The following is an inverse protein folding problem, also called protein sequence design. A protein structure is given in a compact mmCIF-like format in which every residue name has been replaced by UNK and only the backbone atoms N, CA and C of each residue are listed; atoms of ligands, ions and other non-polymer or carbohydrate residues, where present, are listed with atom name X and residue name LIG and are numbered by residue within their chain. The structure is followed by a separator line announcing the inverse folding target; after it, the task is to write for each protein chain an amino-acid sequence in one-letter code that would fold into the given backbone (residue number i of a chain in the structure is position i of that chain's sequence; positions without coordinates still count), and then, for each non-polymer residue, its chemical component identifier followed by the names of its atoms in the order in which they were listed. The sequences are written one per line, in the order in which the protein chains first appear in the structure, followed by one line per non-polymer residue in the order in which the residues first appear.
data_IF_158765216535
#
_entry.id   IF_158765216535
#
_cell.length_a   1.000
_cell.length_b   1.000
_cell.length_c   1.000
_cell.angle_alpha   90.00
_cell.angle_beta   90.00
_cell.angle_gamma   90.00
#
_symmetry.space_group_name_H-M   'P 1'
#
loop_
_entity.id
_entity.type
_entity.pdbx_description
1 polymer ?
#
# COMPACT_ATOMS: atom_id res chain seq x y z
N UNK A 1 12.17 4.14 11.10
CA UNK A 1 11.24 4.10 12.04
C UNK A 1 11.73 3.47 13.01
N UNK A 2 10.83 3.15 13.98
CA UNK A 2 10.70 1.99 15.51
C UNK A 2 10.51 0.98 14.68
N UNK A 3 11.06 -0.31 15.27
CA UNK A 3 10.91 -1.61 14.89
C UNK A 3 9.15 -1.84 15.45
N UNK A 4 8.41 -1.77 14.44
CA UNK A 4 7.05 -2.54 14.00
C UNK A 4 5.96 -3.77 14.36
N UNK A 5 5.77 -4.13 15.20
CA UNK A 5 5.08 -5.64 14.78
C UNK A 5 3.82 -5.60 14.11
N UNK A 6 3.68 -6.89 13.26
CA UNK A 6 2.51 -6.65 12.23
C UNK A 6 2.25 -7.95 12.89
N UNK A 7 1.42 -7.99 13.31
CA UNK A 7 0.60 -9.64 13.44
C UNK A 7 0.05 -10.38 12.10
N UNK A 8 0.57 -11.29 11.81
CA UNK A 8 0.37 -12.73 10.98
C UNK A 8 -1.14 -12.75 10.82
N UNK A 9 -1.60 -12.91 12.20
CA UNK A 9 -3.33 -13.14 12.11
C UNK A 9 -3.73 -12.17 13.42
N UNK A 10 -5.44 -11.68 13.12
CA UNK A 10 -5.85 -10.40 13.76
C UNK A 10 -6.98 -11.36 14.27
N UNK A 11 -7.71 -11.80 13.38
CA UNK A 11 -9.26 -12.64 14.16
C UNK A 11 -9.36 -13.91 13.02
N UNK A 12 -10.24 -14.85 13.83
CA UNK A 12 -10.30 -16.00 13.64
C UNK A 12 -11.57 -16.13 12.00
N UNK A 13 -11.80 -15.06 11.54
CA UNK A 13 -12.91 -14.87 9.96
C UNK A 13 -11.96 -15.35 9.34
N UNK A 14 -11.93 -16.35 8.81
CA UNK A 14 -11.14 -16.98 7.60
C UNK A 14 -11.98 -16.43 6.25
N UNK A 15 -11.26 -16.34 4.64
CA UNK A 15 -11.25 -16.47 3.50
C UNK A 15 -11.03 -17.19 2.63
N UNK A 16 -9.61 -17.72 3.24
CA UNK A 16 -8.98 -19.16 1.82
C UNK A 16 -9.57 -20.31 2.63
N UNK A 17 -9.23 -21.78 2.35
CA UNK A 17 -9.23 -22.22 2.08
C UNK A 17 -8.14 -23.10 1.86
N UNK A 18 -7.77 -24.42 2.44
CA UNK A 18 -6.16 -24.71 2.56
C UNK A 18 -5.67 -24.92 1.01
N UNK A 19 -6.99 -25.47 0.35
CA UNK A 19 -6.48 -25.29 -1.91
C UNK A 19 -6.19 -24.23 -1.85
N UNK A 20 -6.97 -22.92 -1.74
CA UNK A 20 -6.64 -21.96 -2.34
C UNK A 20 -5.98 -20.99 -1.52
N UNK A 21 -5.13 -21.47 -0.16
CA UNK A 21 -3.84 -21.04 -0.18
C UNK A 21 -2.70 -21.46 -0.52
N UNK A 22 -2.96 -22.73 -1.26
CA UNK A 22 -1.72 -23.43 -1.49
C UNK A 22 -1.47 -23.09 -3.20
N UNK A 23 -2.40 -22.46 -3.68
CA UNK A 23 -2.89 -21.92 -4.83
C UNK A 23 -1.95 -21.01 -4.70
N UNK A 24 -2.42 -19.60 -3.82
CA UNK A 24 -2.04 -18.17 -3.44
C UNK A 24 -0.66 -18.43 -3.26
N UNK A 25 0.32 -18.85 -2.56
CA UNK A 25 1.51 -18.95 -2.62
C UNK A 25 2.56 -19.26 -3.90
N UNK A 26 1.75 -19.97 -4.90
CA UNK A 26 2.79 -20.24 -6.58
C UNK A 26 2.17 -18.95 -6.98
N UNK A 27 0.92 -18.14 -6.62
CA UNK A 27 0.83 -16.67 -7.29
C UNK A 27 1.98 -15.69 -6.76
N UNK A 28 1.86 -15.91 -5.77
CA UNK A 28 2.79 -15.09 -4.95
C UNK A 28 4.07 -15.14 -4.97
N UNK A 29 4.65 -16.16 -5.43
CA UNK A 29 5.89 -16.59 -5.44
C UNK A 29 6.56 -16.01 -7.19
N UNK A 30 5.09 -16.35 -8.00
CA UNK A 30 5.55 -15.42 -9.32
C UNK A 30 5.35 -14.43 -9.47
N UNK A 31 4.57 -13.82 -8.76
CA UNK A 31 4.68 -11.64 -8.27
C UNK A 31 6.18 -11.53 -7.88
N UNK A 32 7.15 -12.05 -7.07
CA UNK A 32 7.99 -12.11 -6.49
C UNK A 32 9.50 -12.22 -7.82
N UNK A 33 8.96 -13.57 -8.64
CA UNK A 33 9.89 -13.68 -9.56
C UNK A 33 10.06 -12.91 -10.70
N UNK A 34 8.69 -11.63 -10.97
CA UNK A 34 8.42 -10.71 -11.51
C UNK A 34 9.12 -9.41 -11.22
N UNK A 35 8.59 -9.16 -10.03
CA UNK A 35 8.52 -7.93 -9.61
C UNK A 35 9.68 -7.58 -8.17
N UNK A 36 10.30 -8.61 -8.15
CA UNK A 36 11.00 -8.87 -6.80
C UNK A 36 12.20 -8.09 -6.66
N UNK A 37 12.78 -7.50 -7.66
CA UNK A 37 13.82 -6.43 -7.51
C UNK A 37 13.12 -5.02 -6.68
N UNK A 38 11.95 -4.85 -7.52
CA UNK A 38 11.48 -3.16 -7.47
C UNK A 38 10.47 -3.68 -6.05
N UNK A 39 9.93 -4.91 -5.57
CA UNK A 39 9.19 -4.53 -4.29
C UNK A 39 10.49 -4.91 -3.23
N UNK A 40 11.94 -5.15 -3.18
CA UNK A 40 12.65 -5.48 -2.27
C UNK A 40 13.40 -4.00 -2.27
N UNK A 41 13.57 -2.91 -3.26
CA UNK A 41 13.48 -1.85 -2.57
C UNK A 41 12.70 -1.38 -2.49
N UNK A 42 11.55 -1.10 -2.64
CA UNK A 42 9.99 -0.39 -1.74
C UNK A 42 10.02 -0.65 -0.70
N UNK A 43 10.57 -2.10 -0.03
CA UNK A 43 10.87 -2.11 1.03
C UNK A 43 11.96 -1.92 1.96
N UNK A 44 12.53 -1.84 1.32
CA UNK A 44 13.79 -0.69 1.87
C UNK A 44 13.67 0.65 2.06
N UNK A 45 13.44 0.91 1.18
CA UNK A 45 12.94 2.46 0.87
C UNK A 45 11.88 3.15 2.07
N UNK A 46 10.93 2.32 2.01
CA UNK A 46 9.19 2.51 2.81
C UNK A 46 9.71 1.97 4.15
N UNK A 47 10.61 0.91 4.25
CA UNK A 47 10.68 0.33 5.52
C UNK A 47 9.38 -0.22 6.12
N UNK A 48 8.68 -1.50 4.99
CA UNK A 48 7.70 -2.45 4.94
C UNK A 48 8.01 -3.43 4.94
N UNK A 49 7.87 -4.58 5.58
CA UNK A 49 8.54 -5.72 5.22
C UNK A 49 7.62 -6.34 3.88
N UNK A 50 8.98 -6.75 3.43
CA UNK A 50 8.18 -7.48 1.72
C UNK A 50 6.95 -8.18 1.50
N UNK A 51 7.04 -9.74 2.40
CA UNK A 51 5.14 -10.06 2.55
C UNK A 51 4.05 -9.20 2.59
N UNK A 52 4.46 -8.45 3.15
CA UNK A 52 3.27 -6.95 3.50
C UNK A 52 2.72 -6.68 1.55
N UNK A 53 3.84 -5.90 1.31
CA UNK A 53 3.72 -5.04 -0.14
C UNK A 53 3.47 -6.55 -1.34
N UNK A 54 4.12 -7.49 -0.85
CA UNK A 54 3.41 -8.70 -2.19
C UNK A 54 2.09 -9.19 -1.76
N UNK A 55 1.90 -8.96 -0.72
CA UNK A 55 0.28 -9.26 -0.37
C UNK A 55 -0.81 -8.35 -0.85
N UNK A 56 -0.44 -7.04 -0.94
CA UNK A 56 -0.90 -6.02 -1.35
C UNK A 56 -0.92 -6.02 -2.94
N UNK A 57 0.06 -5.91 -3.77
CA UNK A 57 -0.07 -6.55 -5.27
C UNK A 57 -0.62 -8.00 -5.58
N UNK A 58 -0.79 -8.59 -4.61
CA UNK A 58 -1.48 -10.21 -4.80
C UNK A 58 -3.04 -9.68 -5.10
N UNK A 59 -3.10 -9.09 -3.51
CA UNK A 59 -4.98 -8.67 -3.35
C UNK A 59 -5.71 -7.45 -4.44
N UNK A 60 -4.66 -6.84 -4.49
CA UNK A 60 -5.28 -5.66 -6.15
C UNK A 60 -5.11 -5.70 -6.95
N UNK A 61 -4.28 -6.54 -7.81
CA UNK A 61 -3.72 -6.72 -9.20
C UNK A 61 -3.92 -7.88 -9.31
N UNK A 62 -3.56 -9.53 -8.44
CA UNK A 62 -2.90 -10.51 -8.80
C UNK A 62 -1.77 -10.75 -9.98
N UNK A 63 -0.93 -9.47 -9.55
CA UNK A 63 0.11 -9.31 -10.48
C UNK A 63 0.40 -8.95 -11.39
N UNK A 64 -0.79 -8.23 -12.27
CA UNK A 64 -1.13 -7.63 -13.31
C UNK A 64 -0.73 -6.25 -13.64
N UNK A 65 0.42 -5.93 -14.26
CA UNK A 65 0.83 -4.47 -14.02
C UNK A 65 -0.30 -3.23 -14.89
N UNK A 66 -1.12 -4.20 -15.57
CA UNK A 66 -1.75 -3.28 -16.35
C UNK A 66 -2.90 -3.28 -15.90
N UNK A 67 -3.29 -3.74 -14.83
CA UNK A 67 -4.57 -3.64 -14.06
C UNK A 67 -5.18 -2.18 -13.66
N UNK A 68 -6.75 -1.72 -14.20
CA UNK A 68 -7.10 -0.32 -14.43
C UNK A 68 -8.42 -0.53 -14.52
N UNK A 69 -8.81 -0.67 -12.89
CA UNK A 69 -10.50 -0.21 -12.81
C UNK A 69 -10.80 0.98 -12.11
N UNK A 70 -10.36 1.73 -12.66
CA UNK A 70 -10.30 3.35 -11.67
C UNK A 70 -9.19 3.55 -10.57
N UNK A 71 -8.33 2.61 -10.19
CA UNK A 71 -7.05 2.36 -9.46
C UNK A 71 -5.91 1.73 -10.52
N UNK A 72 -4.89 2.01 -10.48
CA UNK A 72 -3.98 1.83 -11.97
C UNK A 72 -2.47 0.81 -11.12
N UNK A 73 -2.42 -0.07 -12.15
CA UNK A 73 -0.60 -0.99 -12.11
C UNK A 73 -1.16 -2.23 -10.79
N UNK A 74 0.29 -2.50 -10.36
CA UNK A 74 -0.01 -3.35 -9.32
C UNK A 74 -0.47 -3.25 -8.06
N UNK A 75 -0.32 -2.35 -7.22
CA UNK A 75 -0.66 -1.40 -6.10
C UNK A 75 -1.83 -1.22 -6.26
N UNK A 76 -2.61 -1.09 -7.17
CA UNK A 76 -4.24 0.03 -7.59
C UNK A 76 -4.33 1.55 -6.82
N UNK A 77 -3.52 1.97 -7.52
CA UNK A 77 -2.97 3.40 -6.57
C UNK A 77 -3.71 4.47 -7.73
N UNK A 78 -4.54 5.58 -7.66
CA UNK A 78 -5.26 6.31 -8.26
C UNK A 78 -4.18 7.76 -8.02
N UNK A 79 -4.61 8.32 -8.91
CA UNK A 79 -3.57 9.80 -9.50
C UNK A 79 -3.42 10.71 -8.29
N UNK A 80 -4.64 10.63 -7.77
CA UNK A 80 -4.83 11.37 -6.61
C UNK A 80 -4.08 10.84 -5.02
N UNK A 81 -4.35 9.51 -4.86
CA UNK A 81 -3.71 8.81 -3.65
C UNK A 81 -2.18 8.67 -3.69
N UNK A 82 -1.45 9.04 -5.03
CA UNK A 82 -0.40 8.82 -5.46
C UNK A 82 0.19 10.09 -5.28
N UNK A 83 -0.38 11.15 -5.66
CA UNK A 83 0.19 12.92 -5.73
C UNK A 83 0.22 12.77 -3.84
N UNK A 84 -0.91 12.82 -3.20
CA UNK A 84 -1.22 12.84 -2.03
C UNK A 84 -0.42 12.52 -1.47
N UNK A 85 0.02 10.71 -1.10
CA UNK A 85 0.75 10.17 -0.41
C UNK A 85 2.24 10.74 -0.84
N UNK A 86 3.08 11.03 -1.56
CA UNK A 86 4.09 12.05 -2.05
C UNK A 86 3.76 12.83 -0.87
N UNK A 87 3.19 14.12 -1.26
CA UNK A 87 3.13 14.92 -0.27
C UNK A 87 3.30 14.73 1.32
N UNK A 88 2.22 13.65 1.94
CA UNK A 88 2.18 13.47 2.73
C UNK A 88 3.67 12.71 3.82
N UNK A 89 4.25 12.22 2.64
CA UNK A 89 5.56 11.86 3.10
C UNK A 89 6.46 12.85 3.88
N UNK A 90 6.51 13.59 2.42
CA UNK A 90 7.47 14.97 2.43
C UNK A 90 6.98 15.83 3.76
N UNK A 91 5.64 15.92 4.12
CA UNK A 91 4.66 16.62 4.51
C UNK A 91 5.81 16.02 6.56
N UNK A 92 5.54 14.93 6.65
CA UNK A 92 6.29 14.30 7.81
C UNK A 92 7.76 14.18 7.78
N UNK A 93 8.38 14.76 6.78
CA UNK A 93 9.93 14.91 6.93
C UNK A 93 10.06 13.60 6.56
N UNK A 94 9.49 12.59 5.85
CA UNK A 94 10.00 10.99 5.77
C UNK A 94 10.67 10.62 4.36
N UNK A 95 10.51 11.52 3.51
CA UNK A 95 10.49 11.35 2.08
C UNK A 95 12.28 11.53 2.02
N UNK A 96 12.57 10.48 2.05
CA UNK A 96 14.00 10.62 1.46
C UNK A 96 14.98 10.64 0.45
N UNK A 97 15.79 10.95 0.67
CA UNK A 97 16.59 11.29 -0.72
C UNK A 97 16.74 10.07 -2.03
N UNK A 98 16.76 9.00 -1.23
CA UNK A 98 16.71 7.89 -2.53
C UNK A 98 15.59 7.43 -2.70
N UNK A 99 14.26 8.10 -2.06
CA UNK A 99 12.92 7.86 -2.66
C UNK A 99 12.92 8.96 -3.84
N UNK A 100 13.36 10.00 -3.34
CA UNK A 100 13.10 11.52 -4.44
C UNK A 100 13.97 11.02 -5.60
N UNK A 101 15.04 9.97 -5.45
CA UNK A 101 15.95 10.10 -7.20
C UNK A 101 14.92 9.15 -7.71
N UNK A 102 14.87 8.29 -7.25
CA UNK A 102 13.63 7.26 -7.68
C UNK A 102 11.99 8.05 -8.38
N UNK A 103 11.72 8.88 -7.67
CA UNK A 103 10.59 9.56 -8.62
C UNK A 103 11.00 10.66 -9.22
N UNK A 104 12.30 11.28 -9.38
CA UNK A 104 12.23 11.89 -9.98
C UNK A 104 13.19 11.26 -11.59
N UNK A 105 13.22 10.08 -11.44
CA UNK A 105 13.71 9.44 -12.50
C UNK A 105 12.30 9.46 -13.83
N UNK A 106 11.31 9.60 -12.72
CA UNK A 106 9.61 9.19 -13.58
C UNK A 106 9.32 10.16 -13.72
N UNK A 107 9.00 11.13 -13.10
CA UNK A 107 8.28 12.30 -13.20
C UNK A 107 9.15 13.99 -13.08
N UNK A 108 10.50 13.37 -13.11
CA UNK A 108 10.96 15.27 -13.67
C UNK A 108 10.44 15.92 -12.68
N UNK A 109 10.37 17.23 -13.06
CA UNK A 109 10.35 18.34 -12.39
C UNK A 109 8.66 18.88 -12.06
N UNK A 110 8.15 17.62 -12.53
CA UNK A 110 6.54 17.56 -11.88
C UNK A 110 6.65 17.11 -10.72
N UNK A 111 7.46 16.28 -10.16
CA UNK A 111 8.00 16.25 -8.40
C UNK A 111 8.04 17.40 -7.69
N UNK A 112 8.62 18.72 -8.09
CA UNK A 112 8.73 19.85 -7.60
C UNK A 112 7.26 20.19 -7.59
N UNK A 113 6.15 20.04 -7.80
CA UNK A 113 4.77 20.08 -8.29
C UNK A 113 4.13 19.47 -6.48
N UNK A 114 5.01 18.60 -6.42
CA UNK A 114 4.03 18.01 -5.18
C UNK A 114 4.81 18.54 -4.00
N UNK A 115 6.05 18.84 -3.82
CA UNK A 115 7.13 19.03 -2.64
C UNK A 115 7.14 20.28 -2.65
N UNK A 116 6.54 21.59 -3.58
CA UNK A 116 5.91 22.47 -3.31
C UNK A 116 4.70 23.07 -2.77
N UNK A 117 3.92 21.81 -2.39
CA UNK A 117 2.39 22.23 -1.49
C UNK A 117 3.12 22.10 -0.35
N UNK A 118 1.50 23.27 0.20
CA UNK A 118 1.97 23.74 1.81
C UNK A 118 0.94 22.71 2.17
N UNK A 119 -0.45 22.28 1.68
CA UNK A 119 -1.67 21.57 1.96
C UNK A 119 -1.82 20.61 0.92
N UNK A 120 -2.21 19.15 1.62
CA UNK A 120 -2.72 18.03 0.62
C UNK A 120 -3.93 18.67 -0.55
N UNK A 121 -3.32 18.02 -1.85
CA UNK A 121 -4.16 18.67 -2.71
C UNK A 121 -4.31 20.13 -3.06
N UNK A 122 -3.42 20.74 -2.71
CA UNK A 122 -3.19 22.10 -2.91
C UNK A 122 -2.71 22.10 -5.04
N UNK A 123 -3.85 22.92 -5.16
CA UNK A 123 -3.83 23.52 -6.44
C UNK A 123 -2.71 24.72 -6.94
N UNK A 124 -1.76 24.24 -7.88
CA UNK A 124 -0.65 24.50 -8.24
C UNK A 124 -1.05 25.00 -10.22
N UNK A 125 -0.10 25.57 -10.52
CA UNK A 125 -0.07 25.93 -12.00
C UNK A 125 0.52 25.01 -12.34
N UNK A 126 1.47 24.63 -11.88
CA UNK A 126 2.39 23.83 -12.67
C UNK A 126 1.68 22.00 -12.43
N UNK A 127 0.84 21.77 -11.25
CA UNK A 127 -0.16 20.82 -11.79
C UNK A 127 -1.43 20.89 -12.35
N UNK A 128 -1.88 21.80 -13.25
CA UNK A 128 -2.87 22.80 -14.23
C UNK A 128 -4.03 22.83 -12.96
N UNK A 129 -3.50 23.01 -12.05
CA UNK A 129 -4.72 23.51 -10.85
C UNK A 129 -5.36 22.34 -10.77
N UNK A 130 -4.94 20.91 -10.12
CA UNK A 130 -5.99 19.97 -10.23
C UNK A 130 -5.65 19.09 -8.80
N UNK A 131 -3.96 19.98 -8.41
CA UNK A 131 -3.69 19.16 -7.16
C UNK A 131 -2.90 17.84 -7.30
N UNK A 132 -2.63 17.34 -8.24
CA UNK A 132 -2.20 16.08 -8.44
C UNK A 132 -1.33 16.14 -9.82
N UNK A 133 0.00 15.67 -9.97
CA UNK A 133 1.02 15.53 -10.83
C UNK A 133 1.02 14.54 -11.28
N UNK A 134 1.08 13.12 -10.24
CA UNK A 134 1.28 11.92 -11.16
C UNK A 134 0.50 11.33 -12.21
N UNK A 135 0.87 11.00 -13.51
CA UNK A 135 -0.12 10.48 -14.15
C UNK A 135 -0.23 8.75 -14.58
N UNK A 136 -1.27 8.60 -15.37
CA UNK A 136 -1.29 7.45 -15.76
C UNK A 136 -0.28 6.63 -16.10
N UNK A 137 0.82 7.14 -17.18
CA UNK A 137 1.76 6.44 -17.68
C UNK A 137 3.04 5.85 -16.77
N UNK A 138 2.92 6.86 -15.46
CA UNK A 138 4.07 6.76 -14.25
C UNK A 138 2.92 5.38 -13.57
N UNK A 139 1.87 5.23 -13.29
CA UNK A 139 1.22 4.56 -12.61
C UNK A 139 1.26 2.87 -13.25
N UNK A 140 1.26 2.71 -14.44
CA UNK A 140 1.58 1.76 -15.31
C UNK A 140 2.87 1.13 -15.21
N UNK A 141 3.97 2.29 -15.03
CA UNK A 141 5.61 1.47 -14.69
C UNK A 141 5.60 0.24 -13.15
N UNK A 142 5.44 -0.82 -13.38
CA UNK A 142 6.00 -1.50 -12.17
C UNK A 142 6.69 -0.65 -10.66
N UNK A 143 7.84 -0.41 -11.04
CA UNK A 143 8.75 0.02 -10.09
C UNK A 143 8.29 1.55 -9.61
N UNK A 144 7.61 2.26 -10.39
CA UNK A 144 7.02 3.44 -9.38
C UNK A 144 5.70 3.09 -8.74
N UNK A 145 4.81 2.00 -9.61
CA UNK A 145 3.80 1.82 -8.81
C UNK A 145 3.45 1.26 -7.54
N UNK A 146 5.22 0.47 -7.36
CA UNK A 146 4.72 -0.26 -6.53
C UNK A 146 5.71 0.53 -5.55
N UNK A 147 6.35 1.75 -5.80
CA UNK A 147 7.33 2.56 -4.50
C UNK A 147 5.98 3.27 -4.32
N UNK A 148 5.24 4.09 -5.36
CA UNK A 148 4.44 4.95 -4.49
C UNK A 148 3.23 4.19 -3.88
N UNK A 149 2.93 3.49 -4.06
CA UNK A 149 2.09 2.32 -3.02
C UNK A 149 2.24 2.39 -1.79
N UNK A 150 3.75 1.57 -1.89
CA UNK A 150 4.38 1.20 -0.62
C UNK A 150 4.75 2.82 0.23
N UNK A 151 4.84 4.00 -0.32
CA UNK A 151 4.61 5.31 0.55
C UNK A 151 3.26 5.49 1.14
N UNK A 152 2.38 5.35 0.42
CA UNK A 152 0.77 5.47 0.99
C UNK A 152 1.12 4.49 1.97
N UNK A 153 1.47 3.23 1.49
CA UNK A 153 0.75 2.65 2.65
C UNK A 153 1.41 2.38 4.21
N UNK A 154 2.94 3.08 3.95
CA UNK A 154 4.45 3.05 5.21
C UNK A 154 3.74 4.53 5.86
N UNK A 155 2.78 5.09 5.29
CA UNK A 155 1.72 6.61 5.56
C UNK A 155 0.58 6.00 6.58
N UNK A 156 0.00 5.14 6.17
CA UNK A 156 -1.12 4.31 6.55
C UNK A 156 -0.71 3.26 7.83
N UNK A 157 0.24 2.54 8.04
CA UNK A 157 1.06 1.69 9.15
C UNK A 157 1.53 2.49 10.09
N UNK A 158 2.07 3.57 9.89
CA UNK A 158 2.65 4.55 11.01
C UNK A 158 0.95 5.14 11.92
N UNK A 159 0.24 5.88 11.03
CA UNK A 159 -0.92 6.42 11.45
C UNK A 159 -1.85 5.47 11.87
N UNK A 160 -1.74 4.01 12.16
CA UNK A 160 -2.10 3.06 12.56
C UNK A 160 -1.52 2.00 13.54
N UNK A 161 -0.38 2.73 14.19
CA UNK A 161 0.65 1.57 14.56
C UNK A 161 0.65 2.27 16.42
N UNK A 162 -0.01 1.91 17.02
CA UNK A 162 0.08 2.00 18.47
C UNK A 162 0.79 1.12 19.06
N UNK A 163 1.56 1.91 20.63
CA UNK A 163 2.75 0.79 21.13
C UNK A 163 3.39 -0.09 20.43
N UNK A 164 3.80 0.20 19.19
CA UNK A 164 4.73 -0.57 18.45
C UNK A 164 3.86 -1.49 17.72
N UNK A 165 2.76 -1.77 18.10
CA UNK A 165 2.02 -2.59 17.02
C UNK A 165 0.75 -2.08 15.97
N UNK A 166 1.12 -2.91 14.67
CA UNK A 166 0.71 -2.07 13.85
C UNK A 166 -1.03 -2.89 13.58
N UNK A 167 -1.82 -1.81 13.79
CA UNK A 167 -3.23 -2.12 13.32
C UNK A 167 -3.83 -2.49 11.90
N UNK A 168 -2.86 -3.58 11.13
CA UNK A 168 -3.40 -3.81 9.80
C UNK A 168 -4.73 -3.88 9.19
N UNK A 169 -5.64 -4.40 10.27
CA UNK A 169 -7.18 -4.41 9.64
C UNK A 169 -7.63 -2.70 9.48
N UNK A 170 -6.82 -2.07 10.14
CA UNK A 170 -7.03 -0.48 9.83
C UNK A 170 -6.39 0.28 8.63
N UNK A 171 -5.14 -0.21 8.54
CA UNK A 171 -4.70 -0.29 7.35
C UNK A 171 -5.48 -0.50 6.21
N UNK A 172 -5.33 -2.04 6.15
CA UNK A 172 -6.48 -2.11 5.00
C UNK A 172 -7.52 -1.99 4.81
N UNK A 173 -8.34 -1.39 5.59
CA UNK A 173 -9.47 -0.69 5.52
C UNK A 173 -9.51 0.84 4.73
N UNK A 174 -8.44 1.45 5.52
CA UNK A 174 -7.80 3.01 4.86
C UNK A 174 -7.32 2.65 3.24
N UNK A 175 -6.33 2.06 2.86
CA UNK A 175 -6.08 1.64 1.94
C UNK A 175 -7.31 1.35 0.70
N UNK A 176 -7.99 0.56 0.85
CA UNK A 176 -9.46 0.13 0.32
C UNK A 176 -10.42 1.24 0.02
N UNK A 177 -10.56 2.02 1.31
CA UNK A 177 -11.54 2.99 1.22
C UNK A 177 -11.07 4.36 1.21
N UNK A 178 -9.79 4.45 0.85
CA UNK A 178 -9.04 6.27 1.02
C UNK A 178 -8.58 6.55 2.25
N UNK A 179 -8.06 6.85 2.00
CA UNK A 179 -7.29 8.33 3.24
C UNK A 179 -7.68 8.40 3.84
N UNK A 180 -9.02 9.18 3.93
CA UNK A 180 -9.80 9.64 5.14
C UNK A 180 -10.19 8.88 5.93
N UNK A 181 -11.15 7.77 5.86
CA UNK A 181 -12.00 7.18 6.33
C UNK A 181 -11.06 6.55 7.93
N UNK A 182 -11.84 7.08 9.21
CA UNK A 182 -10.91 6.37 9.73
C UNK A 182 -11.48 5.34 10.81
N UNK A 183 -11.33 3.77 10.77
CA UNK A 183 -11.99 2.52 11.30
C UNK A 183 -12.21 2.45 12.70
N UNK A 184 -13.41 2.69 13.75
CA UNK A 184 -13.22 2.74 15.15
C UNK A 184 -13.03 2.04 16.14
N UNK A 185 -13.32 0.38 15.11
CA UNK A 185 -13.50 -0.79 16.05
C UNK A 185 -12.23 -0.94 16.79
N UNK A 186 -12.52 -1.44 17.93
CA UNK A 186 -11.12 -2.09 18.79
C UNK A 186 -10.37 -2.82 18.53
N UNK A 187 -11.23 -3.58 17.93
CA UNK A 187 -10.64 -5.20 16.87
C UNK A 187 -10.69 -5.47 15.81
N UNK A 188 -10.21 -6.64 15.56
CA UNK A 188 -9.89 -6.68 13.80
C UNK A 188 -11.63 -7.07 13.46
N UNK A 189 -12.26 -7.66 14.46
CA UNK A 189 -13.73 -7.97 14.19
C UNK A 189 -14.63 -7.26 14.33
N UNK A 190 -14.30 -5.89 14.42
CA UNK A 190 -14.94 -5.03 15.12
C UNK A 190 -15.26 -3.82 13.40
N UNK A 191 -13.91 -3.85 13.09
CA UNK A 191 -13.59 -3.08 11.79
C UNK A 191 -13.95 -4.32 10.76
N UNK A 192 -14.06 -5.38 10.74
CA UNK A 192 -14.73 -6.64 9.81
C UNK A 192 -16.51 -6.01 10.07
N UNK A 193 -16.66 -5.93 11.12
CA UNK A 193 -18.23 -5.50 11.31
C UNK A 193 -18.70 -4.44 10.50
N UNK A 194 -18.12 -3.37 10.97
CA UNK A 194 -18.90 -1.80 10.25
C UNK A 194 -18.27 -1.55 9.18
N UNK A 195 -17.38 -2.55 8.14
CA UNK A 195 -17.03 -2.50 6.84
C UNK A 195 -17.57 -3.03 5.81
N UNK A 196 -17.61 -2.09 4.63
CA UNK A 196 -18.41 -3.04 3.50
C UNK A 196 -17.78 -4.20 3.04
N UNK A 197 -18.72 -5.00 2.32
CA UNK A 197 -18.17 -6.48 2.12
C UNK A 197 -17.07 -6.67 1.52
N UNK A 198 -16.75 -5.98 0.33
CA UNK A 198 -15.11 -5.91 0.06
C UNK A 198 -14.05 -5.89 1.24
N UNK A 199 -14.09 -4.56 1.37
CA UNK A 199 -12.95 -4.06 2.72
C UNK A 199 -13.10 -5.57 3.56
N UNK A 200 -14.12 -5.65 4.13
CA UNK A 200 -14.23 -7.28 4.88
C UNK A 200 -13.51 -8.31 4.37
N UNK A 201 -13.72 -8.57 2.87
CA UNK A 201 -12.62 -9.93 2.20
C UNK A 201 -11.39 -9.38 2.43
N UNK A 202 -11.06 -8.32 2.17
CA UNK A 202 -9.75 -8.29 1.87
C UNK A 202 -9.31 -8.10 3.67
N UNK A 203 -9.72 -7.63 4.63
CA UNK A 203 -8.97 -8.04 5.83
C UNK A 203 -8.91 -9.39 6.21
N UNK A 204 -9.78 -10.03 5.71
CA UNK A 204 -9.97 -11.64 6.01
C UNK A 204 -8.54 -12.49 5.40
N UNK A 205 -8.49 -11.87 4.04
CA UNK A 205 -7.42 -12.47 3.01
C UNK A 205 -6.26 -11.80 3.37
N UNK A 206 -5.49 -10.95 4.04
CA UNK A 206 -4.56 -10.71 4.39
C UNK A 206 -4.72 -11.10 6.06
N UNK A 207 -5.16 -11.25 7.45
CA UNK A 207 -4.88 -11.27 8.56
C UNK A 207 -5.89 -12.59 9.16
N UNK A 208 -6.68 -13.03 8.47
CA UNK A 208 -7.43 -13.95 8.86
C UNK A 208 -6.69 -15.62 8.42
N UNK A 209 -7.55 -16.41 8.99
CA UNK A 209 -7.07 -18.27 8.89
C UNK A 209 -6.83 -18.26 7.68
N UNK A 210 -5.50 -19.09 7.30
CA UNK A 210 -4.65 -19.30 5.94
C UNK A 210 -4.65 -17.83 4.80
N UNK A 211 -4.47 -16.59 5.79
CA UNK A 211 -4.64 -15.80 5.02
C UNK A 211 -3.18 -15.18 4.66
N UNK A 212 -2.79 -14.06 3.88
CA UNK A 212 -1.58 -14.19 2.97
C UNK A 212 -0.09 -13.95 3.80
N UNK A 213 -0.56 -13.08 5.09
CA UNK A 213 0.35 -13.08 6.38
C UNK A 213 1.14 -13.96 6.93
N UNK A 214 0.14 -15.03 7.28
CA UNK A 214 0.08 -16.11 8.14
C UNK A 214 0.82 -17.17 7.25
N UNK A 215 0.29 -17.23 6.24
CA UNK A 215 1.23 -18.50 5.01
C UNK A 215 2.88 -17.57 4.60
N UNK A 216 2.80 -16.37 4.33
CA UNK A 216 4.18 -15.95 3.89
C UNK A 216 5.37 -15.47 4.81
N UNK A 217 4.58 -15.33 6.04
CA UNK A 217 5.89 -15.24 6.94
C UNK A 217 6.05 -16.19 8.21
N UNK A 218 6.74 -16.66 7.08
CA UNK A 218 6.85 -18.43 8.15
C UNK A 218 7.63 -18.09 9.18
N UNK A 219 8.95 -17.10 9.16
CA UNK A 219 9.80 -17.31 10.42
C UNK A 219 9.84 -15.46 10.61
N UNK A 220 9.55 -14.83 11.70
CA UNK A 220 10.11 -13.35 12.38
C UNK A 220 9.87 -13.64 13.74
#
# INVERSE_FOLDING_TARGET
MANVIIRRRMTEQGFYTPLQQQANVQAVAGIRARFGAYIDQAARLCNIPEPVITSFIYIESAGNPNANTGAIGLMQIDHITASEGIYLEKKKGRLTADERAVLYRFMGSRLDCILKQKSRGQKLACNNSTGVAVTRSELLNPEFNILVGSIYLATLIEEETTGGIVRLDKVIARYNRKYDIRPTGATADDVIAESPAVTQNYIKKFVGPLGLLETLITNV
#
